data_IF_930963343778
#
_entry.id   IF_930963343778
#
_cell.length_a   1.000
_cell.length_b   1.000
_cell.length_c   1.000
_cell.angle_alpha   90.00
_cell.angle_beta   90.00
_cell.angle_gamma   90.00
#
_symmetry.space_group_name_H-M   'P 1'
#
loop_
_entity.id
_entity.type
_entity.pdbx_description
1 polymer ?
#
# COMPACT_ATOMS: atom_id res chain seq x y z
N UNK A 1 45.21 -32.80 -60.77
CA UNK A 1 44.05 -32.06 -60.88
C UNK A 1 42.67 -31.17 -60.52
N UNK A 2 42.83 -30.30 -60.62
CA UNK A 2 41.83 -28.85 -60.60
C UNK A 2 42.35 -28.24 -58.94
N UNK A 3 42.75 -26.99 -59.12
CA UNK A 3 42.83 -25.71 -58.64
C UNK A 3 41.56 -25.13 -58.77
N UNK A 4 40.97 -24.56 -57.41
CA UNK A 4 40.50 -23.06 -57.47
C UNK A 4 39.88 -22.61 -56.05
N UNK A 5 40.55 -22.21 -55.35
CA UNK A 5 40.64 -20.58 -55.11
C UNK A 5 39.61 -20.14 -54.28
N UNK A 6 39.74 -19.52 -52.79
CA UNK A 6 39.65 -17.91 -52.51
C UNK A 6 38.02 -17.95 -51.94
N UNK A 7 37.59 -17.00 -51.01
CA UNK A 7 38.39 -16.13 -50.21
C UNK A 7 37.66 -16.10 -48.70
N UNK A 8 38.05 -16.02 -47.78
CA UNK A 8 37.81 -15.18 -46.73
C UNK A 8 36.44 -13.99 -46.41
N UNK A 9 35.83 -14.09 -45.34
CA UNK A 9 35.92 -13.15 -44.20
C UNK A 9 35.52 -13.68 -42.99
N UNK A 10 36.41 -12.91 -41.85
CA UNK A 10 36.06 -13.17 -40.19
C UNK A 10 35.06 -12.28 -40.25
N UNK A 11 34.44 -12.71 -39.08
CA UNK A 11 33.88 -11.95 -38.08
C UNK A 11 34.24 -12.74 -36.46
N UNK A 12 34.95 -11.71 -35.75
CA UNK A 12 35.21 -12.03 -34.40
C UNK A 12 34.12 -12.45 -33.03
N UNK A 13 34.76 -13.17 -31.95
CA UNK A 13 34.66 -13.13 -31.21
C UNK A 13 33.67 -12.56 -29.91
N UNK A 14 32.49 -12.72 -29.64
CA UNK A 14 31.91 -12.24 -27.81
C UNK A 14 31.52 -13.51 -27.71
N UNK A 15 31.99 -13.21 -25.93
CA UNK A 15 31.23 -13.75 -25.16
C UNK A 15 30.46 -13.09 -24.05
N UNK A 16 29.45 -13.71 -23.56
CA UNK A 16 28.24 -13.04 -22.58
C UNK A 16 27.58 -13.93 -22.71
N UNK A 17 27.12 -14.81 -21.63
CA UNK A 17 27.02 -14.66 -19.95
C UNK A 17 25.53 -13.66 -19.47
N UNK A 18 24.89 -14.55 -19.36
CA UNK A 18 24.03 -14.05 -17.67
C UNK A 18 22.50 -14.75 -17.87
N UNK A 19 22.58 -15.66 -17.44
CA UNK A 19 21.92 -16.01 -15.65
C UNK A 19 20.81 -14.76 -14.96
N UNK A 20 19.71 -15.43 -14.95
CA UNK A 20 18.90 -14.58 -14.07
C UNK A 20 17.27 -14.15 -14.50
N UNK A 21 16.53 -14.78 -15.26
CA UNK A 21 15.22 -14.88 -15.01
C UNK A 21 15.06 -15.67 -13.64
N UNK A 22 14.66 -14.27 -12.70
CA UNK A 22 13.98 -14.56 -11.15
C UNK A 22 13.22 -14.20 -11.07
N UNK A 23 12.08 -15.21 -10.84
CA UNK A 23 10.65 -14.63 -10.89
C UNK A 23 10.36 -13.40 -9.94
N UNK A 24 9.90 -12.06 -10.61
CA UNK A 24 9.74 -10.89 -9.64
C UNK A 24 8.00 -10.57 -9.86
N UNK A 25 7.22 -11.82 -8.77
CA UNK A 25 6.15 -11.73 -9.54
C UNK A 25 5.22 -11.68 -8.38
N UNK A 26 5.15 -11.52 -7.11
CA UNK A 26 4.74 -11.39 -5.59
C UNK A 26 4.48 -9.80 -5.58
N UNK A 27 4.65 -9.64 -5.55
CA UNK A 27 5.08 -7.99 -4.80
C UNK A 27 4.56 -6.65 -5.39
N UNK A 28 4.52 -6.56 -6.46
CA UNK A 28 3.89 -5.48 -6.62
C UNK A 28 2.48 -5.33 -6.45
N UNK A 29 1.28 -6.24 -5.96
CA UNK A 29 0.38 -5.74 -5.44
C UNK A 29 -0.19 -5.27 -4.54
N UNK A 30 0.93 -4.76 -3.96
CA UNK A 30 -0.36 -4.05 -2.54
C UNK A 30 -0.01 -2.72 -2.88
N UNK A 31 0.09 -1.71 -3.29
CA UNK A 31 0.42 -0.18 -3.56
C UNK A 31 -0.54 -0.61 -4.62
N UNK A 32 -0.25 -1.21 -5.55
CA UNK A 32 -0.66 -1.52 -6.90
C UNK A 32 -2.91 -1.65 -6.65
N UNK A 33 -2.86 -2.20 -5.36
CA UNK A 33 -4.56 -2.51 -4.80
C UNK A 33 -4.89 -0.87 -4.41
N UNK A 34 -4.16 -0.79 -3.56
CA UNK A 34 -4.83 0.74 -3.26
C UNK A 34 -5.08 2.14 -4.47
N UNK A 35 -4.12 2.22 -5.47
CA UNK A 35 -4.65 2.60 -7.04
C UNK A 35 -5.76 1.95 -7.78
N UNK A 36 -5.65 0.89 -7.83
CA UNK A 36 -6.68 -0.17 -8.37
C UNK A 36 -8.57 0.28 -7.38
N UNK A 37 -8.22 0.27 -6.51
CA UNK A 37 -9.60 1.07 -5.55
C UNK A 37 -9.72 2.16 -5.99
N UNK A 38 -8.67 3.20 -5.89
CA UNK A 38 -8.78 4.88 -6.32
C UNK A 38 -9.82 4.62 -7.99
N UNK A 39 -9.05 4.13 -8.87
CA UNK A 39 -9.57 4.01 -10.73
C UNK A 39 -10.73 3.34 -10.78
N UNK A 40 -11.18 2.31 -9.73
CA UNK A 40 -12.60 1.71 -9.77
C UNK A 40 -13.88 2.51 -9.54
N UNK A 41 -13.87 3.65 -9.08
CA UNK A 41 -14.87 4.28 -8.32
C UNK A 41 -15.71 4.96 -8.40
N UNK A 42 -16.41 5.03 -9.67
CA UNK A 42 -17.06 5.97 -10.47
C UNK A 42 -18.03 6.51 -9.88
N UNK A 43 -18.60 8.12 -9.83
CA UNK A 43 -20.11 8.23 -9.30
C UNK A 43 -19.95 9.62 -9.00
N UNK A 44 -21.02 10.66 -9.88
CA UNK A 44 -20.79 11.79 -9.23
C UNK A 44 -22.33 11.94 -8.55
N UNK A 45 -22.40 12.45 -7.52
CA UNK A 45 -23.66 13.06 -6.88
C UNK A 45 -23.82 13.62 -5.52
N UNK A 46 -24.09 15.19 -5.44
CA UNK A 46 -23.81 16.17 -4.10
C UNK A 46 -25.01 15.64 -3.24
N UNK A 47 -24.75 14.94 -2.17
CA UNK A 47 -24.68 14.70 -0.75
C UNK A 47 -23.90 14.33 0.45
N UNK A 48 -23.68 15.84 1.08
CA UNK A 48 -22.79 16.35 1.82
C UNK A 48 -22.67 14.96 2.85
N UNK A 49 -21.90 13.94 3.61
CA UNK A 49 -21.62 13.38 4.57
C UNK A 49 -21.11 13.74 5.51
N UNK A 50 -21.27 13.84 6.73
CA UNK A 50 -20.04 14.29 7.55
C UNK A 50 -19.23 13.59 7.82
N UNK A 51 -17.89 14.11 7.86
CA UNK A 51 -16.34 13.58 8.22
C UNK A 51 -16.56 12.54 9.15
N UNK A 52 -17.46 12.73 10.16
CA UNK A 52 -17.68 12.10 11.52
C UNK A 52 -18.47 10.82 11.35
N UNK A 53 -19.48 10.54 10.44
CA UNK A 53 -20.16 9.60 10.27
C UNK A 53 -19.82 8.69 8.87
N UNK A 54 -18.72 9.36 8.44
CA UNK A 54 -18.00 8.69 6.84
C UNK A 54 -17.40 7.85 7.64
N UNK A 55 -16.55 8.29 8.38
CA UNK A 55 -15.19 7.89 9.02
C UNK A 55 -15.17 6.78 10.46
N UNK A 56 -16.46 6.69 10.84
CA UNK A 56 -16.83 6.12 11.94
C UNK A 56 -16.56 4.69 11.81
N UNK A 57 -15.84 3.72 12.00
CA UNK A 57 -15.95 2.00 11.60
C UNK A 57 -15.45 1.78 10.55
N UNK A 58 -14.29 2.67 10.34
CA UNK A 58 -13.76 2.62 8.66
C UNK A 58 -13.04 0.79 8.68
N UNK A 59 -12.19 0.38 9.71
CA UNK A 59 -11.64 -0.70 10.14
C UNK A 59 -12.88 -1.94 10.20
N UNK A 60 -13.87 -1.43 10.66
CA UNK A 60 -15.20 -2.73 10.57
C UNK A 60 -15.33 -3.45 9.48
N UNK A 61 -15.34 -2.41 8.17
CA UNK A 61 -16.05 -3.36 6.46
C UNK A 61 -14.78 -4.08 6.31
N UNK A 62 -13.85 -4.44 7.04
CA UNK A 62 -12.61 -5.60 6.68
C UNK A 62 -13.11 -6.62 6.77
N UNK A 63 -13.01 -7.97 6.21
CA UNK A 63 -13.24 -9.25 6.46
C UNK A 63 -12.64 -10.39 6.25
N UNK A 64 -11.23 -9.57 6.31
CA UNK A 64 -9.86 -10.44 6.66
C UNK A 64 -9.39 -9.75 8.12
N UNK A 65 -8.61 -10.54 8.70
CA UNK A 65 -7.48 -9.80 9.61
C UNK A 65 -6.40 -9.43 8.58
N UNK A 66 -5.67 -8.36 8.77
CA UNK A 66 -4.56 -7.65 7.45
C UNK A 66 -2.94 -7.64 8.29
N UNK A 67 -2.26 -8.48 8.10
CA UNK A 67 -1.18 -8.11 8.43
C UNK A 67 -0.57 -6.71 8.80
N UNK A 68 -0.84 -6.20 7.58
CA UNK A 68 -0.10 -4.36 7.39
C UNK A 68 -1.64 -3.65 7.23
N UNK A 69 -1.85 -2.97 7.96
CA UNK A 69 -2.84 -2.30 8.36
C UNK A 69 -2.61 -0.45 7.96
N UNK A 70 -3.24 0.41 7.71
CA UNK A 70 -3.01 1.57 7.20
C UNK A 70 -3.88 2.79 7.02
N UNK A 71 -4.21 3.61 7.68
CA UNK A 71 -4.97 4.69 7.72
C UNK A 71 -4.36 5.94 6.92
N UNK A 72 -4.67 6.25 6.15
CA UNK A 72 -4.20 7.21 5.04
C UNK A 72 -5.24 8.50 4.75
N UNK A 73 -4.52 9.89 5.40
CA UNK A 73 -5.69 11.14 4.68
C UNK A 73 -5.66 11.31 3.11
N UNK A 74 -7.19 11.99 2.69
CA UNK A 74 -7.58 11.89 1.70
C UNK A 74 -6.06 13.31 0.90
N UNK A 75 -5.72 14.07 1.58
CA UNK A 75 -4.36 14.99 1.23
C UNK A 75 -3.10 13.78 0.64
N UNK A 76 -2.91 12.70 1.32
CA UNK A 76 -1.59 12.02 1.49
C UNK A 76 -2.01 11.37 0.07
N UNK A 77 -3.58 10.96 -0.07
CA UNK A 77 -3.63 9.95 -1.19
C UNK A 77 -3.55 10.44 -2.71
N UNK A 78 -3.63 12.13 -2.56
CA UNK A 78 -3.87 13.09 -3.41
C UNK A 78 -2.47 13.01 -3.80
N UNK A 79 -1.49 13.46 -3.00
CA UNK A 79 0.26 13.38 -3.00
C UNK A 79 0.87 12.12 -3.31
N UNK A 80 0.04 11.15 -3.04
CA UNK A 80 0.43 9.54 -3.43
C UNK A 80 0.26 9.59 -5.13
N UNK A 81 -1.01 9.82 -5.64
CA UNK A 81 -1.29 9.85 -6.87
C UNK A 81 -0.50 10.35 -7.57
N UNK A 82 -0.04 11.65 -7.18
CA UNK A 82 0.98 12.91 -7.89
C UNK A 82 2.06 12.33 -8.16
N UNK A 83 2.60 11.68 -7.16
CA UNK A 83 3.67 11.01 -7.58
C UNK A 83 4.11 9.98 -8.42
N UNK A 84 2.82 9.07 -8.95
CA UNK A 84 2.91 8.32 -10.03
C UNK A 84 3.06 8.22 -11.79
N UNK A 85 3.78 7.95 -12.45
CA UNK A 85 3.52 8.37 -13.39
C UNK A 85 2.67 7.19 -14.18
N UNK A 86 2.86 7.83 -15.59
CA UNK A 86 0.91 7.00 -16.30
C UNK A 86 1.53 5.56 -16.39
N UNK A 87 2.85 5.52 -16.90
CA UNK A 87 3.22 4.16 -17.41
C UNK A 87 3.35 2.93 -15.69
N UNK A 88 3.46 3.74 -14.81
CA UNK A 88 3.70 3.07 -13.24
C UNK A 88 2.17 2.86 -13.44
N UNK A 89 1.15 3.78 -13.14
CA UNK A 89 -0.27 3.38 -13.37
C UNK A 89 -0.53 2.50 -14.60
N UNK A 90 -0.22 2.29 -15.49
CA UNK A 90 -0.67 1.38 -16.31
C UNK A 90 -0.26 -0.14 -16.21
N UNK A 91 1.17 0.26 -15.63
CA UNK A 91 1.56 -1.36 -14.89
C UNK A 91 1.33 -1.82 -13.83
N UNK A 92 0.52 -0.78 -13.31
CA UNK A 92 -0.59 -0.97 -12.03
C UNK A 92 -1.87 -1.97 -12.37
N UNK A 93 -2.45 -1.52 -13.33
CA UNK A 93 -3.63 -1.69 -13.93
C UNK A 93 -3.67 -3.26 -14.96
N UNK A 94 -2.36 -3.39 -15.73
CA UNK A 94 -1.90 -5.09 -15.99
C UNK A 94 -2.10 -5.45 -14.82
N UNK A 95 -1.33 -5.60 -13.93
CA UNK A 95 -1.52 -6.58 -12.33
C UNK A 95 -2.78 -7.06 -11.87
N UNK A 96 -3.47 -5.81 -11.92
CA UNK A 96 -5.00 -6.12 -11.28
C UNK A 96 -5.86 -6.76 -12.26
N UNK A 97 -5.51 -6.57 -13.72
CA UNK A 97 -6.50 -7.04 -14.52
C UNK A 97 -5.45 -7.69 -15.80
N UNK A 98 -5.75 -9.24 -15.06
CA UNK A 98 -5.36 -10.36 -15.96
C UNK A 98 -5.43 -10.97 -16.77
N UNK A 99 -6.43 -10.12 -17.78
CA UNK A 99 -7.35 -10.80 -18.62
C UNK A 99 -7.59 -9.83 -19.47
N UNK A 100 -7.55 -8.20 -19.37
CA UNK A 100 -7.34 -7.51 -20.59
C UNK A 100 -5.96 -7.26 -21.80
N UNK A 101 -6.45 -7.03 -22.58
CA UNK A 101 -5.39 -7.14 -23.84
C UNK A 101 -4.63 -6.10 -23.32
N UNK A 102 -2.69 -5.90 -24.20
CA UNK A 102 -2.12 -5.05 -23.65
C UNK A 102 -2.86 -3.39 -24.73
N UNK A 103 -3.93 -4.06 -26.12
CA UNK A 103 -4.34 -2.60 -26.09
C UNK A 103 -5.81 -1.86 -25.70
N UNK A 104 -6.29 -3.21 -24.11
CA UNK A 104 -6.89 -2.37 -23.60
C UNK A 104 -6.86 -1.33 -22.40
N UNK A 105 -5.26 -1.90 -22.33
CA UNK A 105 -4.94 -0.89 -21.08
C UNK A 105 -3.76 -0.19 -21.34
N UNK A 106 -3.20 0.09 -23.20
CA UNK A 106 -2.82 1.20 -23.33
C UNK A 106 -3.51 2.34 -23.30
N UNK A 107 -5.24 2.50 -22.86
CA UNK A 107 -6.11 3.51 -22.79
C UNK A 107 -5.54 4.71 -22.05
N UNK A 108 -5.85 6.16 -22.36
CA UNK A 108 -4.95 7.47 -21.33
C UNK A 108 -5.93 6.82 -20.36
N UNK A 109 -5.35 7.31 -18.80
CA UNK A 109 -5.22 6.66 -17.84
C UNK A 109 -6.50 8.44 -17.65
N UNK A 110 -7.43 8.08 -16.83
CA UNK A 110 -8.25 8.87 -16.58
C UNK A 110 -7.97 9.73 -15.37
N UNK A 111 -7.08 10.56 -14.87
CA UNK A 111 -6.56 11.25 -13.95
C UNK A 111 -7.77 12.21 -13.53
N UNK A 112 -9.18 12.66 -14.20
CA UNK A 112 -9.63 13.49 -13.38
C UNK A 112 -10.46 12.59 -12.94
N UNK A 113 -10.91 11.40 -13.56
CA UNK A 113 -11.59 10.61 -12.49
C UNK A 113 -11.09 10.32 -11.18
N UNK A 114 -9.83 9.96 -11.24
CA UNK A 114 -8.92 9.35 -10.29
C UNK A 114 -8.77 10.92 -9.12
N UNK A 115 -8.97 12.18 -9.72
CA UNK A 115 -8.95 13.36 -8.55
C UNK A 115 -10.77 13.66 -8.03
N UNK A 116 -11.27 13.14 -9.03
CA UNK A 116 -12.72 13.45 -8.37
C UNK A 116 -12.95 12.22 -7.32
N UNK A 117 -12.33 11.02 -7.23
CA UNK A 117 -12.70 10.38 -5.93
C UNK A 117 -11.69 10.41 -4.78
N UNK A 118 -10.69 10.82 -4.86
CA UNK A 118 -9.78 11.68 -4.24
C UNK A 118 -10.24 12.82 -3.59
N UNK A 119 -10.44 13.60 -4.40
CA UNK A 119 -11.29 14.70 -4.03
C UNK A 119 -12.53 14.58 -2.81
N UNK A 120 -13.04 14.04 -3.04
CA UNK A 120 -14.58 13.24 -1.97
C UNK A 120 -14.11 12.51 -0.70
N UNK A 121 -12.65 12.11 -0.47
CA UNK A 121 -12.18 11.06 0.12
C UNK A 121 -11.60 11.86 1.42
N UNK A 122 -11.99 11.93 2.58
CA UNK A 122 -11.45 12.21 4.00
C UNK A 122 -10.87 11.09 4.60
N UNK A 123 -10.30 9.54 4.39
CA UNK A 123 -9.61 8.97 5.32
C UNK A 123 -10.02 7.88 3.91
N UNK A 124 -8.79 6.91 3.98
CA UNK A 124 -9.29 6.13 3.42
C UNK A 124 -8.11 4.86 4.68
N UNK A 125 -9.13 3.80 4.68
CA UNK A 125 -8.74 2.58 5.61
C UNK A 125 -8.08 1.21 4.57
N UNK A 126 -6.48 0.91 4.60
CA UNK A 126 -6.35 -0.08 3.89
C UNK A 126 -5.75 -1.05 4.47
N UNK A 127 -5.84 -2.70 3.96
CA UNK A 127 -5.06 -3.55 4.95
C UNK A 127 -4.56 -4.67 3.77
N UNK A 128 -3.68 -5.25 4.27
CA UNK A 128 -2.89 -6.14 3.29
C UNK A 128 -2.82 -7.52 4.11
N UNK A 129 -3.17 -8.54 3.33
CA UNK A 129 -2.74 -10.18 4.11
C UNK A 129 -2.25 -10.83 3.19
N UNK A 130 -1.31 -11.52 3.62
CA UNK A 130 -0.54 -12.43 2.52
C UNK A 130 -1.32 -13.86 3.16
N UNK A 131 -1.68 -14.72 2.29
CA UNK A 131 -1.85 -16.01 2.35
C UNK A 131 -0.95 -17.03 2.21
N UNK A 132 -0.07 -16.47 1.63
CA UNK A 132 1.62 -17.65 0.97
C UNK A 132 1.98 -16.40 0.99
N UNK A 133 3.86 -16.72 1.12
CA UNK A 133 4.54 -15.97 1.10
C UNK A 133 5.05 -15.21 -0.79
N UNK A 134 3.71 -15.74 -1.46
CA UNK A 134 3.70 -15.29 -2.40
C UNK A 134 2.43 -14.48 -3.02
N UNK A 135 1.30 -14.66 -2.31
CA UNK A 135 0.03 -13.86 -2.89
C UNK A 135 -0.32 -12.68 -1.67
N UNK A 136 -0.32 -11.46 -2.00
CA UNK A 136 -1.38 -10.77 -1.50
C UNK A 136 -2.19 -10.35 -1.15
N UNK A 137 -3.17 -10.62 -0.34
CA UNK A 137 -4.12 -9.92 -0.84
C UNK A 137 -4.60 -8.15 -0.24
N UNK A 138 -5.83 -7.43 -0.90
CA UNK A 138 -5.62 -6.55 -0.43
C UNK A 138 -7.19 -6.69 0.07
N UNK A 139 -7.67 -5.56 0.78
CA UNK A 139 -8.88 -4.82 1.12
C UNK A 139 -8.67 -3.31 1.39
N UNK A 140 -9.67 -2.43 1.16
CA UNK A 140 -9.93 -1.04 1.57
C UNK A 140 -11.23 -0.39 1.77
N UNK A 141 -11.29 0.92 2.21
CA UNK A 141 -12.28 1.29 2.81
C UNK A 141 -11.79 2.41 2.57
N UNK A 142 -12.59 3.21 1.67
CA UNK A 142 -12.76 5.06 1.54
C UNK A 142 -14.02 5.38 1.99
N UNK A 143 -13.59 6.14 3.17
CA UNK A 143 -14.45 7.22 3.59
C UNK A 143 -14.57 8.66 3.48
N UNK A 144 -16.00 9.22 2.83
CA UNK A 144 -15.66 10.28 2.26
C UNK A 144 -17.22 10.34 2.28
N UNK A 145 -17.50 11.51 0.98
CA UNK A 145 -18.23 12.02 0.69
C UNK A 145 -18.98 11.10 -0.66
N UNK A 146 -19.67 9.57 -0.11
CA UNK A 146 -19.85 9.20 -0.84
C UNK A 146 -21.35 8.64 -1.09
N UNK A 147 -22.23 9.06 -1.93
CA UNK A 147 -23.64 8.92 -1.66
C UNK A 147 -23.85 7.40 -1.98
N UNK A 148 -24.91 6.91 -1.49
CA UNK A 148 -25.27 5.30 -2.10
C UNK A 148 -25.68 4.75 -3.13
N UNK A 149 -26.92 6.05 -3.22
CA UNK A 149 -27.69 5.48 -4.34
C UNK A 149 -27.10 5.82 -6.18
N UNK A 150 -26.10 7.25 -5.84
CA UNK A 150 -25.32 7.40 -7.41
C UNK A 150 -24.46 7.05 -7.03
N UNK A 151 -23.69 6.53 -6.47
CA UNK A 151 -22.18 5.45 -6.27
C UNK A 151 -23.01 4.23 -6.93
N UNK A 152 -23.96 3.50 -6.29
CA UNK A 152 -24.58 1.98 -6.82
C UNK A 152 -25.12 2.01 -7.99
N UNK A 153 -25.57 3.56 -8.73
CA UNK A 153 -26.05 3.33 -10.42
C UNK A 153 -25.08 3.72 -11.10
N UNK A 154 -23.59 4.32 -10.68
CA UNK A 154 -22.75 4.75 -11.50
C UNK A 154 -21.94 3.51 -12.29
N UNK A 155 -21.64 2.09 -11.03
CA UNK A 155 -21.03 0.83 -11.05
C UNK A 155 -22.34 0.14 -11.89
N UNK A 156 -23.60 0.17 -11.70
CA UNK A 156 -24.60 -0.63 -13.06
C UNK A 156 -24.51 0.18 -14.30
N UNK A 157 -24.48 1.55 -14.71
CA UNK A 157 -24.15 1.97 -15.45
C UNK A 157 -22.45 1.95 -16.17
N UNK A 158 -21.52 1.66 -15.71
CA UNK A 158 -20.42 1.53 -15.68
C UNK A 158 -20.27 -0.23 -16.61
N UNK A 159 -19.78 -0.28 -18.01
CA UNK A 159 -19.93 -1.51 -18.45
C UNK A 159 -18.72 -2.46 -18.37
N UNK A 160 -18.16 -1.84 -17.40
CA UNK A 160 -16.86 -2.53 -16.40
C UNK A 160 -17.16 -3.10 -15.55
N UNK A 161 -18.33 -3.33 -15.25
CA UNK A 161 -19.01 -3.98 -14.06
C UNK A 161 -20.05 -4.93 -14.14
N UNK A 162 -20.02 -6.08 -13.34
CA UNK A 162 -20.72 -6.79 -13.25
C UNK A 162 -21.40 -7.12 -11.93
N UNK A 163 -22.74 -6.66 -11.78
CA UNK A 163 -23.61 -6.90 -10.57
C UNK A 163 -23.46 -8.53 -9.49
N UNK A 164 -22.77 -8.58 -8.51
CA UNK A 164 -23.25 -9.95 -7.80
C UNK A 164 -23.23 -9.79 -6.79
N UNK A 165 -24.16 -11.05 -5.54
CA UNK A 165 -24.06 -10.71 -4.36
C UNK A 165 -23.35 -10.29 -3.80
N UNK A 166 -24.26 -8.93 -3.23
CA UNK A 166 -23.18 -8.25 -2.09
C UNK A 166 -22.32 -7.18 -2.93
N UNK A 167 -22.61 -6.87 -3.60
CA UNK A 167 -22.19 -5.92 -5.10
C UNK A 167 -21.64 -6.08 -6.31
N UNK A 168 -20.55 -5.34 -6.83
CA UNK A 168 -20.11 -5.81 -7.53
C UNK A 168 -18.64 -6.22 -7.85
N UNK A 169 -18.56 -7.09 -9.21
CA UNK A 169 -17.12 -7.71 -9.41
C UNK A 169 -16.88 -6.58 -10.80
N UNK A 170 -15.35 -6.45 -11.57
CA UNK A 170 -14.89 -6.25 -11.93
C UNK A 170 -15.31 -7.39 -13.42
N UNK A 171 -15.85 -6.90 -14.72
CA UNK A 171 -15.49 -7.65 -15.59
C UNK A 171 -14.40 -8.44 -15.96
N UNK A 172 -13.11 -7.82 -15.97
CA UNK A 172 -11.82 -7.82 -16.14
C UNK A 172 -10.85 -7.87 -15.00
N UNK A 173 -10.49 -8.87 -14.65
CA UNK A 173 -9.48 -8.71 -12.90
C UNK A 173 -9.97 -8.97 -12.05
N UNK A 174 -9.00 -9.03 -10.95
CA UNK A 174 -9.93 -9.63 -9.55
C UNK A 174 -10.39 -8.95 -8.38
N UNK A 175 -11.17 -7.34 -9.16
CA UNK A 175 -12.11 -6.36 -8.09
C UNK A 175 -12.74 -7.11 -7.71
N UNK A 176 -13.53 -6.40 -6.62
CA UNK A 176 -14.59 -6.91 -5.99
C UNK A 176 -15.27 -5.13 -5.39
N UNK A 177 -16.23 -4.66 -5.68
CA UNK A 177 -16.58 -3.50 -4.86
C UNK A 177 -18.01 -4.06 -3.72
N UNK A 178 -17.50 -3.50 -2.54
CA UNK A 178 -19.43 -4.33 -1.66
C UNK A 178 -20.13 -3.00 -2.25
N UNK A 179 -21.22 -3.67 -1.62
CA UNK A 179 -22.40 -2.76 -1.66
C UNK A 179 -22.15 -1.09 -0.96
N UNK A 180 -22.06 -0.28 -2.04
CA UNK A 180 -22.04 0.99 -1.58
C UNK A 180 -22.91 1.54 -0.06
N UNK A 181 -21.71 2.20 0.60
CA UNK A 181 -22.81 2.27 1.82
C UNK A 181 -22.42 3.53 1.93
N UNK A 182 -23.61 4.95 2.57
CA UNK A 182 -23.78 6.03 2.85
C UNK A 182 -22.21 6.56 3.45
N UNK A 183 -21.52 7.03 2.36
CA UNK A 183 -20.15 7.72 3.31
C UNK A 183 -19.09 6.79 2.93
N UNK A 184 -19.46 5.63 2.98
CA UNK A 184 -18.27 4.64 2.66
C UNK A 184 -17.69 3.85 1.44
N UNK A 185 -16.75 3.27 1.07
CA UNK A 185 -16.95 3.12 -0.45
C UNK A 185 -15.41 1.53 -0.32
N UNK A 186 -16.02 0.23 -0.12
CA UNK A 186 -15.29 -0.64 0.34
C UNK A 186 -15.07 -1.53 -0.76
N UNK A 187 -13.78 -1.52 -1.44
CA UNK A 187 -13.13 -3.02 -2.00
C UNK A 187 -11.99 -4.18 -1.85
N UNK A 188 -12.13 -4.80 -2.51
CA UNK A 188 -11.29 -5.72 -1.79
C UNK A 188 -10.50 -6.78 -3.55
N UNK A 189 -9.19 -7.28 -3.05
CA UNK A 189 -9.09 -8.35 -4.31
C UNK A 189 -9.63 -9.38 -4.98
N UNK A 190 -10.48 -10.01 -3.23
CA UNK A 190 -10.65 -10.86 -3.30
C UNK A 190 -12.42 -11.58 -3.29
N UNK A 191 -13.44 -12.53 -3.91
CA UNK A 191 -14.84 -12.53 -3.53
C UNK A 191 -15.33 -12.25 -2.44
N UNK A 192 -16.19 -11.80 -2.01
CA UNK A 192 -16.98 -11.64 -1.39
C UNK A 192 -17.72 -13.15 -0.66
N UNK A 193 -16.97 -13.14 0.95
CA UNK A 193 -17.85 -14.07 1.60
C UNK A 193 -18.30 -14.63 2.52
N UNK A 194 -19.55 -14.83 2.09
CA UNK A 194 -20.85 -15.08 2.67
C UNK A 194 -20.54 -15.87 4.24
N UNK A 195 -20.19 -15.30 5.28
CA UNK A 195 -20.41 -15.42 6.77
C UNK A 195 -19.69 -16.94 6.95
N UNK A 196 -18.42 -16.39 8.13
CA UNK A 196 -18.52 -17.19 9.02
C UNK A 196 -17.85 -16.29 10.51
N UNK A 197 -18.64 -15.96 11.52
CA UNK A 197 -18.60 -15.27 12.27
C UNK A 197 -17.54 -14.91 12.89
N UNK A 198 -16.75 -13.23 12.08
CA UNK A 198 -15.33 -12.92 12.73
C UNK A 198 -15.02 -11.94 11.64
N UNK A 199 -16.10 -11.23 10.68
CA UNK A 199 -15.48 -10.29 9.72
C UNK A 199 -15.78 -8.76 10.49
N UNK A 200 -14.47 -7.84 10.09
CA UNK A 200 -14.42 -6.83 11.43
C UNK A 200 -13.69 -6.65 12.21
N UNK A 201 -13.72 -7.63 13.15
CA UNK A 201 -13.38 -7.41 14.40
C UNK A 201 -11.59 -7.51 14.49
N UNK A 202 -11.05 -8.83 13.61
CA UNK A 202 -9.75 -8.11 13.83
C UNK A 202 -8.90 -7.00 13.19
N UNK A 203 -9.68 -6.83 12.52
CA UNK A 203 -8.79 -5.35 11.94
C UNK A 203 -9.18 -4.32 12.75
N UNK A 204 -10.25 -4.27 12.92
CA UNK A 204 -10.39 -3.28 14.66
C UNK A 204 -10.30 -2.72 15.38
N UNK A 205 -9.84 -4.53 15.84
CA UNK A 205 -8.96 -4.45 17.24
C UNK A 205 -7.49 -4.40 17.26
N UNK A 206 -7.01 -4.86 15.86
CA UNK A 206 -5.50 -3.92 15.64
C UNK A 206 -5.16 -2.87 15.21
N UNK A 207 -5.95 -2.24 14.60
CA UNK A 207 -6.36 -0.99 14.76
C UNK A 207 -6.17 -0.29 15.87
N UNK A 208 -6.86 -0.93 16.98
CA UNK A 208 -7.21 0.12 18.34
C UNK A 208 -5.75 -0.56 19.29
N UNK A 209 -5.35 -1.68 18.73
CA UNK A 209 -4.03 -1.78 19.80
C UNK A 209 -2.89 -1.23 19.19
N UNK A 210 -2.98 -0.76 17.66
CA UNK A 210 -1.54 -0.40 17.50
C UNK A 210 -1.65 1.11 17.21
N UNK A 211 -2.67 1.55 18.05
CA UNK A 211 -2.92 2.97 18.61
C UNK A 211 -3.88 3.88 16.93
N UNK A 212 -3.94 3.06 15.82
CA UNK A 212 -3.51 3.18 14.61
C UNK A 212 -5.47 4.10 14.50
N UNK A 213 -6.36 3.73 15.36
CA UNK A 213 -7.73 4.85 15.24
C UNK A 213 -7.76 5.82 16.16
N UNK A 214 -6.67 6.29 16.44
CA UNK A 214 -6.49 7.41 17.25
C UNK A 214 -5.63 8.36 16.93
N UNK A 215 -5.18 7.65 15.58
CA UNK A 215 -4.06 8.50 14.69
C UNK A 215 -4.39 10.11 14.54
N UNK A 216 -4.31 11.05 14.54
CA UNK A 216 -4.43 12.23 13.57
C UNK A 216 -3.37 12.36 12.51
N UNK A 217 -2.85 11.53 12.29
CA UNK A 217 -1.41 11.65 11.33
C UNK A 217 -2.44 11.74 9.59
N UNK A 218 -1.54 12.29 8.69
CA UNK A 218 -1.78 12.28 7.85
C UNK A 218 -1.68 10.80 7.00
N UNK A 219 -0.37 9.98 7.34
CA UNK A 219 -0.07 8.72 7.11
C UNK A 219 -0.16 7.70 8.39
N UNK A 220 -0.80 6.76 8.27
CA UNK A 220 -0.27 6.47 9.56
C UNK A 220 -0.55 4.64 9.13
N UNK A 221 0.64 3.66 9.43
CA UNK A 221 0.78 2.29 9.00
C UNK A 221 1.20 1.85 9.99
N UNK A 222 0.84 0.58 10.38
CA UNK A 222 0.53 -0.92 11.46
C UNK A 222 1.41 -2.00 10.52
N UNK A 223 2.84 -2.44 10.91
CA UNK A 223 2.84 -4.14 10.28
C UNK A 223 2.81 -4.70 11.20
N UNK A 224 2.18 -6.13 11.95
CA UNK A 224 2.05 -6.60 12.44
C UNK A 224 3.31 -7.35 12.70
N UNK A 225 3.97 -7.81 14.07
CA UNK A 225 5.42 -8.68 13.67
C UNK A 225 5.25 -10.27 13.52
N UNK A 226 4.06 -10.93 13.57
CA UNK A 226 3.21 -11.86 12.71
C UNK A 226 3.46 -11.89 11.26
N UNK A 227 3.72 -11.05 10.32
CA UNK A 227 3.72 -10.17 9.08
C UNK A 227 4.79 -11.13 7.92
N UNK A 228 4.81 -11.36 7.33
CA UNK A 228 5.38 -12.21 6.48
C UNK A 228 6.47 -11.09 5.90
N UNK A 229 6.12 -9.91 5.96
CA UNK A 229 6.72 -8.85 5.84
C UNK A 229 8.09 -8.33 6.67
N UNK A 230 7.90 -8.90 8.18
CA UNK A 230 8.85 -8.72 9.22
C UNK A 230 10.00 -9.86 9.31
N UNK A 231 9.12 -11.08 8.64
CA UNK A 231 9.73 -12.41 8.57
C UNK A 231 11.25 -12.37 6.92
N UNK A 232 11.08 -11.22 6.42
CA UNK A 232 12.17 -10.86 5.41
C UNK A 232 13.12 -9.79 5.69
N UNK A 233 12.82 -9.14 6.83
CA UNK A 233 14.14 -8.26 7.04
C UNK A 233 15.04 -8.56 7.90
N UNK A 234 16.16 -8.54 6.90
CA UNK A 234 17.42 -9.31 7.10
C UNK A 234 18.15 -9.29 8.21
N UNK A 235 17.69 -8.95 9.70
CA UNK A 235 18.00 -8.92 10.92
C UNK A 235 17.80 -10.09 11.74
N UNK A 236 16.73 -10.93 11.08
CA UNK A 236 16.00 -11.91 12.44
C UNK A 236 16.11 -13.27 11.40
N UNK A 237 16.82 -13.78 11.15
CA UNK A 237 17.63 -15.33 10.67
C UNK A 237 18.14 -15.49 12.00
N UNK A 238 17.22 -16.39 12.78
CA UNK A 238 17.47 -16.91 14.15
C UNK A 238 17.37 -15.71 15.30
N UNK A 239 17.02 -14.59 15.17
CA UNK A 239 16.99 -13.83 16.12
C UNK A 239 15.21 -13.68 16.07
N UNK A 240 14.35 -14.31 17.24
CA UNK A 240 12.89 -13.47 17.30
C UNK A 240 13.26 -12.71 18.22
N UNK A 241 12.60 -11.47 18.05
CA UNK A 241 12.95 -10.16 18.68
C UNK A 241 11.03 -10.02 19.42
N UNK A 242 11.09 -10.13 20.91
CA UNK A 242 10.02 -10.02 21.43
C UNK A 242 9.31 -8.39 20.87
N UNK A 243 8.62 -8.23 20.04
CA UNK A 243 7.78 -6.84 19.81
C UNK A 243 6.28 -7.66 18.72
N UNK A 244 5.80 -6.22 19.13
CA UNK A 244 3.95 -6.55 18.57
C UNK A 244 4.07 -6.30 17.43
N UNK A 245 5.14 -5.24 17.25
CA UNK A 245 5.06 -4.71 15.45
C UNK A 245 5.38 -3.44 15.01
N UNK A 246 5.65 -2.50 13.95
CA UNK A 246 6.03 -1.48 13.57
C UNK A 246 5.29 -0.64 12.95
N UNK A 247 5.44 0.66 13.36
CA UNK A 247 4.67 1.88 13.24
C UNK A 247 5.25 2.60 12.59
N UNK A 248 5.01 3.09 11.17
CA UNK A 248 5.60 4.51 10.84
C UNK A 248 3.95 5.63 10.60
N UNK A 249 4.75 6.67 10.97
CA UNK A 249 3.63 7.52 10.93
C UNK A 249 4.27 8.64 10.81
N UNK A 250 3.80 9.46 9.70
CA UNK A 250 4.13 10.46 8.98
C UNK A 250 2.80 11.87 8.74
N UNK A 251 3.41 13.13 9.16
CA UNK A 251 1.93 14.13 9.53
C UNK A 251 2.73 15.03 8.05
N UNK A 252 1.73 15.54 7.42
CA UNK A 252 2.23 16.54 6.59
C UNK A 252 2.66 17.49 6.66
N UNK A 253 3.72 17.68 6.27
CA UNK A 253 4.37 19.43 6.72
C UNK A 253 3.73 20.51 6.45
N UNK A 254 3.66 21.55 7.12
CA UNK A 254 2.24 22.79 6.89
C UNK A 254 2.70 23.62 5.54
N UNK A 255 4.70 23.65 5.25
CA UNK A 255 5.04 24.24 4.11
C UNK A 255 4.58 23.62 2.86
N UNK A 256 3.73 22.05 2.67
CA UNK A 256 3.48 22.06 1.31
C UNK A 256 2.21 21.90 0.77
N UNK A 257 2.20 22.26 -0.37
CA UNK A 257 0.97 22.67 -1.42
C UNK A 257 -0.05 22.19 -0.82
N UNK A 258 -1.24 23.60 -1.12
CA UNK A 258 -2.33 23.04 -0.47
C UNK A 258 -3.31 21.76 -1.30
N UNK A 259 -2.98 21.45 -2.54
CA UNK A 259 -3.04 20.51 -3.39
C UNK A 259 -2.34 19.14 -3.41
N UNK A 260 -2.95 18.35 -4.05
CA UNK A 260 -1.87 16.60 -3.91
C UNK A 260 -0.54 17.12 -4.76
N UNK A 261 1.19 16.60 -4.55
CA UNK A 261 1.75 16.98 -4.86
C UNK A 261 2.73 16.36 -4.73
N UNK A 262 3.91 15.30 -5.30
CA UNK A 262 4.75 14.75 -5.42
C UNK A 262 5.77 15.07 -4.60
N UNK A 263 6.03 16.16 -4.26
CA UNK A 263 7.44 16.70 -3.59
C UNK A 263 7.00 17.16 -2.26
N UNK A 264 5.44 17.47 -1.39
CA UNK A 264 4.77 17.30 -0.67
C UNK A 264 5.86 16.61 0.48
N UNK A 265 6.09 17.66 1.38
CA UNK A 265 7.17 17.12 2.37
C UNK A 265 6.26 16.85 3.78
N UNK A 266 6.75 15.63 4.18
CA UNK A 266 6.08 14.82 5.94
C UNK A 266 7.54 14.72 6.60
N UNK A 267 6.51 14.71 7.98
CA UNK A 267 7.60 14.78 8.85
C UNK A 267 7.39 13.35 9.72
N UNK A 268 8.51 12.06 9.13
CA UNK A 268 7.83 10.79 9.45
C UNK A 268 8.69 10.72 10.95
N UNK A 269 7.91 9.46 11.74
CA UNK A 269 8.72 8.79 12.85
C UNK A 269 8.50 7.25 12.63
N UNK A 270 9.68 6.19 13.07
CA UNK A 270 9.55 5.21 13.27
C UNK A 270 9.39 4.72 14.64
N UNK A 271 8.37 3.47 14.52
CA UNK A 271 8.13 3.09 16.04
C UNK A 271 7.90 1.77 16.31
N UNK A 272 8.51 1.00 17.16
CA UNK A 272 9.07 -0.09 17.15
C UNK A 272 8.35 -0.37 18.65
N UNK A 273 6.83 -1.14 19.08
CA UNK A 273 6.38 -1.52 19.82
C UNK A 273 6.80 -2.61 20.56
N UNK A 274 7.50 -2.77 21.46
CA UNK A 274 7.84 -4.01 22.45
C UNK A 274 6.61 -4.83 23.10
N UNK A 275 6.57 -5.69 23.34
CA UNK A 275 5.57 -7.00 24.58
C UNK A 275 5.17 -5.78 25.48
N UNK A 276 6.28 -5.32 26.46
CA UNK A 276 6.41 -4.92 27.45
C UNK A 276 7.44 -3.59 27.72
N UNK A 277 7.73 -3.18 28.58
CA UNK A 277 8.75 -1.92 29.36
C UNK A 277 10.08 -2.91 29.71
N UNK A 278 9.78 -3.97 30.20
CA UNK A 278 10.74 -4.51 30.90
C UNK A 278 11.47 -5.06 29.46
N UNK A 279 10.57 -5.82 28.53
CA UNK A 279 11.59 -6.48 27.44
C UNK A 279 11.98 -4.87 26.57
N UNK A 280 11.74 -4.23 26.45
CA UNK A 280 12.51 -2.88 25.89
C UNK A 280 13.78 -2.41 26.77
N UNK A 281 13.47 -2.78 27.78
CA UNK A 281 14.74 -2.46 28.71
C UNK A 281 16.18 -3.52 28.43
N UNK A 282 15.41 -4.73 28.18
CA UNK A 282 16.65 -5.92 27.97
C UNK A 282 16.90 -6.03 26.79
N UNK A 283 15.97 -5.55 25.66
CA UNK A 283 16.79 -5.41 24.29
C UNK A 283 17.17 -4.36 23.57
N UNK A 284 17.04 -3.31 24.39
CA UNK A 284 17.96 -1.78 24.27
C UNK A 284 18.62 -2.04 23.38
N UNK A 285 19.98 -2.53 23.35
CA UNK A 285 21.33 -2.68 22.85
C UNK A 285 21.33 -3.66 21.54
N UNK A 286 20.62 -4.45 21.60
CA UNK A 286 19.75 -5.17 20.16
C UNK A 286 19.03 -4.12 19.39
N UNK A 287 17.86 -3.46 19.64
CA UNK A 287 17.47 -2.51 18.96
C UNK A 287 17.99 -1.28 18.45
N UNK A 288 18.52 -1.25 19.25
CA UNK A 288 20.06 -0.19 18.58
C UNK A 288 20.55 -1.09 16.98
N UNK A 289 21.29 -2.13 17.45
CA UNK A 289 21.68 -2.55 16.08
C UNK A 289 20.64 -2.79 15.11
N UNK A 290 19.81 -3.51 15.55
CA UNK A 290 18.42 -3.92 14.41
C UNK A 290 18.60 -2.15 13.71
N UNK A 291 18.15 -1.34 14.51
CA UNK A 291 17.61 -0.08 14.27
C UNK A 291 18.51 0.84 12.88
N UNK A 292 20.26 0.19 13.39
CA UNK A 292 21.51 1.02 12.09
C UNK A 292 21.05 -0.50 11.07
N UNK A 293 21.09 -1.03 10.72
CA UNK A 293 20.36 -2.34 10.12
C UNK A 293 19.50 -2.00 9.34
N UNK A 294 18.66 -1.84 9.25
CA UNK A 294 17.26 -1.07 9.09
C UNK A 294 17.15 0.01 8.56
N UNK A 295 17.38 0.92 9.02
CA UNK A 295 18.10 2.65 8.46
C UNK A 295 19.17 2.54 7.27
N UNK A 296 20.40 1.60 7.42
CA UNK A 296 21.00 1.65 6.16
C UNK A 296 20.06 0.86 4.94
N UNK A 297 19.62 -0.09 5.33
CA UNK A 297 18.77 -0.89 4.33
C UNK A 297 17.59 -0.24 3.65
N UNK A 298 16.85 0.71 4.50
CA UNK A 298 15.46 1.87 4.11
C UNK A 298 16.41 2.94 3.38
N UNK A 299 17.32 3.39 3.33
CA UNK A 299 18.43 4.19 3.17
C UNK A 299 19.20 3.58 1.79
N UNK A 300 19.22 2.46 1.78
CA UNK A 300 19.50 1.88 0.62
C UNK A 300 18.40 1.65 -0.80
N UNK A 301 17.08 1.60 -0.01
CA UNK A 301 15.68 1.95 -0.94
C UNK A 301 15.33 2.93 -1.31
N UNK A 302 16.44 3.99 -1.34
CA UNK A 302 16.13 5.26 -1.60
C UNK A 302 15.59 6.71 -0.68
N UNK A 303 15.07 6.23 0.75
CA UNK A 303 14.62 7.29 1.87
C UNK A 303 15.92 7.81 2.19
N UNK A 304 16.05 8.74 2.49
CA UNK A 304 17.42 9.67 3.01
C UNK A 304 16.74 9.49 4.83
N UNK A 305 17.45 8.43 4.72
CA UNK A 305 16.96 8.49 6.61
C UNK A 305 18.54 9.16 7.07
N UNK A 306 17.98 10.79 7.51
CA UNK A 306 19.42 11.04 8.04
C UNK A 306 20.48 9.93 8.58
N UNK A 307 21.47 10.30 8.96
CA UNK A 307 22.80 9.42 9.56
C UNK A 307 22.71 9.39 11.49
N UNK A 308 22.00 10.60 11.67
CA UNK A 308 21.92 10.75 12.88
C UNK A 308 20.76 10.07 13.37
N UNK A 309 19.33 10.06 12.58
CA UNK A 309 18.73 9.45 12.90
C UNK A 309 18.77 8.28 13.78
N UNK A 310 18.80 8.34 15.34
CA UNK A 310 18.99 7.36 16.58
C UNK A 310 17.15 7.07 16.59
N UNK A 311 17.43 5.77 17.02
CA UNK A 311 16.00 5.46 18.24
C UNK A 311 16.43 5.49 19.56
N UNK A 312 15.17 5.61 20.18
CA UNK A 312 15.42 6.25 21.60
C UNK A 312 14.23 5.32 22.16
N UNK A 313 14.35 4.80 23.73
CA UNK A 313 13.46 4.07 24.19
C UNK A 313 12.34 4.81 25.13
N UNK A 314 10.97 5.07 24.78
CA UNK A 314 10.23 5.85 25.39
C UNK A 314 9.09 4.57 25.71
N UNK A 315 9.39 4.22 27.16
CA UNK A 315 8.30 3.10 27.73
C UNK A 315 8.68 1.40 27.30
N UNK A 316 7.60 0.98 26.61
CA UNK A 316 7.98 -0.42 26.16
C UNK A 316 7.75 0.12 24.04
N UNK A 317 8.44 1.08 23.90
CA UNK A 317 8.32 1.54 22.86
C UNK A 317 9.71 1.90 22.33
N UNK A 318 10.67 1.50 20.94
CA UNK A 318 11.59 2.37 20.50
C UNK A 318 11.17 3.50 18.95
N UNK A 319 11.47 4.81 19.35
CA UNK A 319 10.62 5.47 18.31
C UNK A 319 12.66 6.52 17.60
N UNK A 320 11.91 6.80 16.28
CA UNK A 320 12.88 7.63 15.84
C UNK A 320 12.65 9.11 16.50
N UNK A 321 13.09 9.60 16.31
CA UNK A 321 13.58 11.42 15.79
C UNK A 321 12.40 11.44 14.52
N UNK A 322 11.68 12.56 14.43
CA UNK A 322 11.35 13.05 13.21
C UNK A 322 12.36 13.66 12.51
N UNK A 323 11.91 13.28 11.04
CA UNK A 323 12.88 13.20 10.30
C UNK A 323 11.93 13.50 8.96
N UNK A 324 12.20 14.38 8.12
CA UNK A 324 11.71 15.17 6.57
C UNK A 324 11.47 13.82 5.51
N UNK A 325 10.40 13.75 4.80
CA UNK A 325 10.48 12.38 3.88
C UNK A 325 9.04 13.41 2.73
N UNK A 326 9.68 13.17 1.46
CA UNK A 326 9.04 13.43 0.20
C UNK A 326 7.26 12.60 0.44
N UNK A 327 6.89 12.95 -0.11
CA UNK A 327 5.77 11.76 -0.78
C UNK A 327 5.69 10.76 -1.79
N UNK A 328 6.48 11.04 -2.76
CA UNK A 328 7.48 10.21 -3.38
C UNK A 328 8.15 8.91 -3.12
N UNK A 329 9.12 9.30 -2.37
CA UNK A 329 9.70 8.67 -1.29
C UNK A 329 9.03 7.48 -0.42
N UNK A 330 8.02 7.93 0.18
CA UNK A 330 7.26 7.13 0.84
C UNK A 330 6.43 5.82 -0.04
N UNK A 331 6.50 6.54 -1.09
CA UNK A 331 5.50 5.64 -2.62
C UNK A 331 6.60 4.79 -2.90
N UNK A 332 7.73 5.40 -3.35
CA UNK A 332 8.77 3.89 -3.30
C UNK A 332 9.40 3.39 -2.46
N UNK A 333 9.00 3.38 -1.38
CA UNK A 333 9.25 2.37 0.14
C UNK A 333 8.45 1.92 0.09
N UNK A 334 6.78 2.01 -0.08
CA UNK A 334 5.89 1.66 0.26
C UNK A 334 6.02 0.18 -0.64
N UNK A 335 6.43 0.78 -2.00
CA UNK A 335 6.38 -0.52 -3.15
C UNK A 335 7.69 -1.17 -2.40
N UNK A 336 8.57 -0.76 -2.24
CA UNK A 336 10.21 -1.54 -2.38
C UNK A 336 9.81 -2.90 -1.04
N UNK A 337 9.38 -2.24 0.36
CA UNK A 337 8.86 -2.96 0.99
C UNK A 337 7.77 -3.91 1.28
N UNK A 338 6.95 -3.95 0.01
CA UNK A 338 6.38 -5.30 -0.29
C UNK A 338 6.72 -6.23 -1.46
N UNK A 339 8.56 -5.65 -1.53
CA UNK A 339 8.60 -6.62 -2.66
C UNK A 339 8.92 -5.92 -3.99
N UNK A 340 8.50 -4.35 -3.77
CA UNK A 340 8.03 -4.04 -5.52
C UNK A 340 9.30 -4.14 -6.68
N UNK A 341 10.55 -4.91 -6.27
CA UNK A 341 11.65 -4.38 -6.87
C UNK A 341 12.53 -5.73 -6.95
#
# INVERSE_FOLDING_TARGET
MTAFATSTHASSAHASSSHGRKNLNSARTAAILLLALILSLVGISCTTISKEVSTRGIFDQFEQTPQVIMRVEGMFLRDFVDSLNDDTIQALMMRINTQASEQQIRKPINRSRIDSTLSRTHVAAIGLTWKDRKTVSFEATLAGNFARIPTALSFALDSSWKRIPGGYAAKTGALHVRDPQAGKLHVSSFPFQMAGAGTGAGARVLAEQSGLLASDASFDMYIDAKSAVVSKLPILDGITLPFDGIRVIAMRDGTSPTVGAADAVYLARIRIQMKDEQTARTFRPIMKLVWALLSAQISSMGLPIPPETGIEQKGSSFETQTFPVQARDIVEILASALNLV
#
